data_IF_724864154004
#
_entry.id   IF_724864154004
#
_cell.length_a   1.000
_cell.length_b   1.000
_cell.length_c   1.000
_cell.angle_alpha   90.00
_cell.angle_beta   90.00
_cell.angle_gamma   90.00
#
_symmetry.space_group_name_H-M   'P 1'
#
loop_
_entity.id
_entity.type
_entity.pdbx_description
1 polymer ?
#
# COMPACT_ATOMS: atom_id res chain seq x y z
N UNK A 1 9.29 6.13 25.56
CA UNK A 1 7.57 6.31 25.55
C UNK A 1 7.33 5.92 23.58
N UNK A 2 5.80 5.47 23.60
CA UNK A 2 5.64 5.98 22.40
C UNK A 2 4.68 7.51 22.17
N UNK A 3 4.88 7.60 21.47
CA UNK A 3 4.05 9.11 20.98
C UNK A 3 3.99 9.03 19.15
N UNK A 4 2.59 9.01 18.86
CA UNK A 4 2.14 9.19 17.68
C UNK A 4 1.90 10.93 17.05
N UNK A 5 2.56 11.02 16.02
CA UNK A 5 2.65 12.74 16.17
C UNK A 5 2.56 12.92 14.29
N UNK A 6 2.27 13.92 13.67
CA UNK A 6 2.62 14.59 12.25
C UNK A 6 4.42 13.98 12.12
N UNK A 7 4.14 13.48 10.44
CA UNK A 7 5.76 13.69 10.03
C UNK A 7 6.28 14.81 10.06
N UNK A 8 7.34 15.42 9.85
CA UNK A 8 8.09 16.56 9.45
C UNK A 8 9.55 15.82 8.58
N UNK A 9 10.06 16.82 8.39
CA UNK A 9 10.94 15.92 6.96
C UNK A 9 12.11 15.61 7.44
N UNK A 10 12.57 16.33 8.88
CA UNK A 10 13.53 15.53 9.68
C UNK A 10 13.44 14.11 9.74
N UNK A 11 12.09 13.79 9.46
CA UNK A 11 11.69 11.96 9.77
C UNK A 11 12.31 11.22 8.50
N UNK A 12 12.27 11.79 7.84
CA UNK A 12 12.26 11.31 5.99
C UNK A 12 13.37 10.05 6.39
N UNK A 13 14.17 10.31 6.99
CA UNK A 13 15.28 9.22 7.22
C UNK A 13 14.46 7.57 7.44
N UNK A 14 14.07 8.14 8.94
CA UNK A 14 13.05 7.36 10.16
C UNK A 14 12.13 6.46 8.73
N UNK A 15 11.41 7.56 8.15
CA UNK A 15 10.17 6.66 7.55
C UNK A 15 10.99 5.59 6.61
N UNK A 16 11.77 6.12 5.60
CA UNK A 16 11.88 5.15 4.33
C UNK A 16 12.37 4.03 5.41
N UNK A 17 13.53 4.09 6.52
CA UNK A 17 13.92 2.96 7.06
C UNK A 17 12.89 1.95 7.75
N UNK A 18 12.26 2.15 8.17
CA UNK A 18 10.57 1.53 8.72
C UNK A 18 10.06 1.36 8.13
N UNK A 19 9.40 1.75 7.04
CA UNK A 19 8.75 1.41 5.41
C UNK A 19 9.47 -0.05 5.23
N UNK A 20 10.87 0.12 4.05
CA UNK A 20 11.99 -0.56 3.51
C UNK A 20 11.75 -1.92 4.48
N UNK A 21 12.31 -1.98 5.90
CA UNK A 21 12.25 -3.45 6.87
C UNK A 21 11.02 -3.53 7.08
N UNK A 22 10.20 -2.82 7.26
CA UNK A 22 8.58 -3.80 7.64
C UNK A 22 7.88 -4.51 6.31
N UNK A 23 8.55 -3.90 5.16
CA UNK A 23 7.67 -4.89 3.41
C UNK A 23 8.75 -5.92 3.04
N UNK A 24 10.27 -5.56 3.96
CA UNK A 24 10.50 -6.89 3.60
C UNK A 24 10.25 -8.78 4.02
N UNK A 25 9.64 -8.26 5.05
CA UNK A 25 8.67 -9.61 5.29
C UNK A 25 7.30 -9.88 4.54
N UNK A 26 6.71 -8.91 3.64
CA UNK A 26 5.71 -9.20 2.82
C UNK A 26 6.10 -9.32 1.43
N UNK A 27 4.63 -9.41 0.66
CA UNK A 27 5.12 -9.37 -0.99
C UNK A 27 5.53 -7.83 -1.87
N UNK A 28 5.76 -7.35 -0.63
CA UNK A 28 6.09 -6.08 -1.69
C UNK A 28 7.54 -6.06 -1.22
N UNK A 29 8.34 -7.01 -1.01
CA UNK A 29 9.62 -7.00 -0.49
C UNK A 29 10.83 -5.78 -1.53
N UNK A 30 10.18 -6.05 -2.62
CA UNK A 30 11.53 -5.45 -3.70
C UNK A 30 10.86 -3.83 -3.97
N UNK A 31 9.91 -3.17 -3.58
CA UNK A 31 9.21 -2.46 -3.68
C UNK A 31 9.91 -1.30 -3.00
N UNK A 32 11.18 -0.77 -3.20
CA UNK A 32 12.21 0.10 -2.62
C UNK A 32 12.12 1.43 -3.02
N UNK A 33 11.71 2.05 -1.94
CA UNK A 33 12.05 3.65 -2.41
C UNK A 33 12.89 4.56 -1.65
N UNK A 34 13.53 4.94 -2.64
CA UNK A 34 14.87 5.96 -1.46
C UNK A 34 14.68 7.41 -0.93
N UNK A 35 13.17 7.62 -1.07
CA UNK A 35 12.40 9.03 -0.66
C UNK A 35 11.13 8.66 -0.56
N UNK A 36 10.71 9.62 0.87
CA UNK A 36 9.14 9.56 1.30
C UNK A 36 8.50 9.94 -0.01
N UNK A 37 7.29 9.21 -0.21
CA UNK A 37 6.62 9.40 -1.54
C UNK A 37 5.76 11.17 -1.01
N UNK A 38 5.50 11.72 -1.86
CA UNK A 38 4.85 12.93 -1.57
C UNK A 38 3.90 12.88 -2.37
N UNK A 39 2.46 13.16 -1.64
CA UNK A 39 1.25 13.39 -2.52
C UNK A 39 0.61 14.85 -2.98
N UNK A 40 -0.15 14.52 -4.34
CA UNK A 40 -0.58 15.52 -5.04
C UNK A 40 -1.68 16.21 -4.99
N UNK A 41 -2.35 15.65 -3.78
CA UNK A 41 -3.41 16.27 -2.86
C UNK A 41 -3.25 16.28 -1.30
N UNK A 42 -4.05 16.78 -0.60
CA UNK A 42 -4.10 17.07 0.38
C UNK A 42 -4.01 15.51 1.58
N UNK A 43 -3.35 15.20 2.27
CA UNK A 43 -2.97 14.44 3.14
C UNK A 43 -2.78 14.22 4.39
N UNK A 44 -2.50 13.03 5.65
CA UNK A 44 -2.60 13.34 6.44
C UNK A 44 -1.21 12.27 6.66
N UNK A 45 -0.04 12.43 7.35
CA UNK A 45 0.53 11.72 7.49
C UNK A 45 1.23 11.77 8.76
N UNK A 46 1.12 10.53 9.18
CA UNK A 46 1.63 10.03 10.96
C UNK A 46 2.82 9.45 11.22
N UNK A 47 3.67 9.35 11.85
CA UNK A 47 4.44 8.35 12.45
C UNK A 47 4.38 8.11 13.79
N UNK A 48 4.76 7.11 14.48
CA UNK A 48 4.37 6.65 15.83
C UNK A 48 6.19 6.19 15.98
N UNK A 49 6.58 7.46 16.82
CA UNK A 49 7.60 7.28 17.48
C UNK A 49 8.19 6.60 19.02
N UNK A 50 8.92 5.67 19.11
CA UNK A 50 9.10 4.73 20.16
C UNK A 50 10.52 5.20 20.78
N UNK A 51 10.84 5.41 21.82
CA UNK A 51 12.11 5.84 22.20
C UNK A 51 12.80 6.70 21.22
N UNK A 52 13.00 7.71 20.53
CA UNK A 52 13.54 8.46 19.46
C UNK A 52 13.83 7.55 18.01
N UNK A 53 12.98 5.93 18.05
CA UNK A 53 13.34 5.90 16.63
C UNK A 53 11.75 5.54 15.97
N UNK A 54 11.39 6.25 14.62
CA UNK A 54 10.30 5.88 13.52
C UNK A 54 9.99 4.21 14.19
N UNK A 55 8.73 3.54 14.80
CA UNK A 55 8.83 2.09 14.82
C UNK A 55 7.38 2.22 13.94
N UNK A 56 6.62 2.95 13.52
CA UNK A 56 5.40 2.30 12.47
C UNK A 56 4.84 3.97 11.88
N UNK A 57 4.17 4.06 10.79
CA UNK A 57 4.11 4.83 9.96
C UNK A 57 2.56 4.57 9.53
N UNK A 58 2.21 5.83 8.87
CA UNK A 58 0.94 5.79 7.88
C UNK A 58 0.86 6.94 7.37
N UNK A 59 0.56 6.82 6.32
CA UNK A 59 -0.20 7.72 5.60
C UNK A 59 -1.39 7.58 4.19
N UNK A 60 -2.20 8.84 4.16
CA UNK A 60 -3.69 8.68 4.19
C UNK A 60 -3.52 9.96 3.02
N UNK A 61 -3.57 9.95 1.65
CA UNK A 61 -3.92 11.01 1.12
C UNK A 61 -5.83 10.83 0.82
N UNK A 62 -6.36 12.24 0.75
CA UNK A 62 -7.59 12.38 0.53
C UNK A 62 -8.41 12.95 -0.32
N UNK A 63 -9.55 12.40 -0.53
CA UNK A 63 -10.25 13.56 -1.25
C UNK A 63 -10.77 14.97 -0.53
N UNK A 64 -10.75 15.89 -1.71
CA UNK A 64 -11.77 17.14 -1.74
C UNK A 64 -12.85 17.08 -2.98
N UNK A 65 -12.63 16.16 -3.76
CA UNK A 65 -13.98 16.14 -4.72
C UNK A 65 -13.78 14.44 -5.41
N UNK A 66 -15.16 13.77 -5.61
CA UNK A 66 -14.98 12.48 -5.30
C UNK A 66 -14.02 11.82 -6.50
N UNK A 67 -14.22 10.53 -6.27
CA UNK A 67 -12.79 9.40 -7.41
C UNK A 67 -11.97 9.84 -7.73
N UNK A 68 -11.41 10.82 -7.16
CA UNK A 68 -9.65 11.59 -7.49
C UNK A 68 -8.91 10.79 -6.83
N UNK A 69 -8.99 10.04 -5.73
CA UNK A 69 -7.59 9.07 -5.19
C UNK A 69 -8.28 8.09 -4.83
N UNK A 70 -9.73 7.80 -4.71
CA UNK A 70 -10.34 6.71 -4.48
C UNK A 70 -11.01 5.83 -5.41
N UNK A 71 -11.63 4.83 -5.15
CA UNK A 71 -12.56 4.38 -6.53
C UNK A 71 -14.12 5.17 -6.49
N UNK A 72 -14.44 5.36 -7.69
CA UNK A 72 -16.10 5.84 -7.76
C UNK A 72 -16.98 5.31 -6.58
N UNK A 73 -17.03 6.10 -5.69
CA UNK A 73 -17.84 5.01 -4.30
C UNK A 73 -18.78 6.37 -3.88
N UNK A 74 -19.92 6.28 -3.21
CA UNK A 74 -20.13 7.64 -2.20
C UNK A 74 -19.65 7.93 -0.91
N UNK A 75 -19.78 9.35 -0.82
CA UNK A 75 -18.82 10.37 0.27
C UNK A 75 -17.30 10.52 -0.03
N UNK A 76 -16.91 11.13 0.62
CA UNK A 76 -15.17 11.51 0.32
C UNK A 76 -14.58 10.21 0.96
N UNK A 77 -13.22 9.94 -0.09
CA UNK A 77 -12.57 8.80 0.38
C UNK A 77 -10.79 9.47 1.04
N UNK A 78 -10.10 8.47 1.49
CA UNK A 78 -8.82 8.44 2.00
C UNK A 78 -8.17 7.32 1.50
N UNK A 79 -7.01 7.37 0.40
CA UNK A 79 -6.18 6.33 0.02
C UNK A 79 -4.93 5.54 1.29
N UNK A 80 -5.38 4.87 1.73
CA UNK A 80 -3.82 4.57 2.44
C UNK A 80 -3.24 3.92 2.04
N UNK A 81 -2.07 5.30 1.46
CA UNK A 81 -1.12 4.65 0.41
C UNK A 81 0.02 3.90 1.11
N UNK A 82 0.41 4.34 2.15
CA UNK A 82 1.32 3.47 3.69
C UNK A 82 0.89 3.35 5.11
N UNK A 83 0.95 1.71 5.81
CA UNK A 83 1.04 1.58 6.66
C UNK A 83 1.68 0.57 6.92
N UNK A 84 2.70 1.07 8.00
CA UNK A 84 3.90 0.16 8.59
C UNK A 84 4.45 -0.14 9.55
N UNK A 85 4.79 -0.90 10.41
CA UNK A 85 5.42 -1.02 11.48
C UNK A 85 6.24 -2.07 11.70
N UNK A 86 7.62 -1.63 12.26
CA UNK A 86 9.27 -2.35 12.37
C UNK A 86 8.58 -3.95 13.24
N UNK A 87 9.22 -4.89 12.77
CA UNK A 87 8.80 -6.16 13.17
C UNK A 87 8.84 -6.48 15.06
N UNK A 88 10.10 -5.55 15.49
CA UNK A 88 9.98 -5.55 16.65
C UNK A 88 8.98 -4.87 17.32
N UNK A 89 8.48 -3.93 16.70
CA UNK A 89 7.08 -3.38 17.53
C UNK A 89 5.79 -4.01 17.16
N UNK A 90 5.65 -4.87 16.19
CA UNK A 90 4.33 -5.33 15.71
C UNK A 90 3.48 -6.15 16.85
N UNK A 91 2.51 -6.02 16.99
CA UNK A 91 1.81 -6.85 17.98
C UNK A 91 1.71 -6.26 19.24
N UNK A 92 1.77 -4.75 19.03
CA UNK A 92 1.71 -3.47 20.25
C UNK A 92 0.10 -2.74 19.78
N UNK A 93 -0.09 -2.78 18.88
CA UNK A 93 -1.39 -1.98 18.44
C UNK A 93 -1.49 -0.81 17.81
N UNK A 94 0.13 -0.75 17.66
CA UNK A 94 0.65 0.69 17.06
C UNK A 94 -0.24 0.95 15.70
N UNK A 95 -0.13 -0.30 14.87
CA UNK A 95 -1.00 0.19 13.62
C UNK A 95 -2.35 0.67 13.46
N UNK A 96 -3.02 -0.11 14.88
CA UNK A 96 -4.59 0.36 14.87
C UNK A 96 -4.69 1.82 15.63
N UNK A 97 -3.57 2.32 16.27
CA UNK A 97 -3.79 3.58 16.82
C UNK A 97 -3.62 4.36 15.85
N UNK A 98 -2.75 3.90 14.73
CA UNK A 98 -1.74 5.10 13.69
C UNK A 98 -2.93 5.36 13.33
N UNK A 99 -3.51 4.27 12.70
CA UNK A 99 -4.91 4.36 12.15
C UNK A 99 -6.16 5.22 12.26
N UNK A 100 -6.63 4.84 13.96
CA UNK A 100 -7.36 5.78 14.34
C UNK A 100 -7.32 7.23 14.57
N UNK A 101 -5.78 7.43 14.80
CA UNK A 101 -5.44 8.87 14.85
C UNK A 101 -5.70 9.53 13.45
N UNK A 102 -5.14 8.52 12.53
CA UNK A 102 -5.83 9.33 10.89
C UNK A 102 -6.96 9.41 10.82
N UNK A 103 -8.15 8.77 11.02
CA UNK A 103 -9.51 8.67 10.87
C UNK A 103 -9.42 10.06 11.68
N UNK A 104 -9.52 10.57 13.00
CA UNK A 104 -9.54 11.77 13.84
C UNK A 104 -9.00 12.80 13.02
N UNK A 105 -7.94 12.87 12.42
CA UNK A 105 -7.52 14.00 11.38
C UNK A 105 -8.45 14.02 10.28
N UNK A 106 -8.90 13.51 9.60
CA UNK A 106 -9.42 13.39 8.73
C UNK A 106 -10.84 13.88 8.47
N UNK A 107 -11.87 13.16 9.66
CA UNK A 107 -13.23 12.90 9.68
C UNK A 107 -13.62 14.83 9.86
N UNK A 108 -12.80 16.10 10.24
CA UNK A 108 -13.46 17.01 10.24
C UNK A 108 -13.30 17.73 9.36
N UNK A 109 -12.76 17.35 7.83
CA UNK A 109 -12.89 17.50 6.40
C UNK A 109 -13.56 16.66 5.52
N UNK A 110 -14.86 16.30 6.62
CA UNK A 110 -15.54 15.73 5.79
C UNK A 110 -15.53 14.19 4.95
N UNK A 111 -13.99 13.50 5.35
CA UNK A 111 -14.19 12.23 4.82
C UNK A 111 -14.41 11.03 5.66
N UNK A 112 -15.65 10.10 4.89
CA UNK A 112 -16.38 8.85 5.49
C UNK A 112 -15.97 8.02 5.43
N UNK A 113 -14.80 7.71 4.01
CA UNK A 113 -14.38 6.32 4.46
C UNK A 113 -12.62 6.32 4.20
N UNK A 114 -12.38 5.18 4.17
CA UNK A 114 -10.83 4.87 4.40
C UNK A 114 -10.66 3.64 3.19
N UNK A 115 -9.95 3.72 1.56
CA UNK A 115 -9.47 2.72 1.00
C UNK A 115 -8.07 2.37 1.13
N UNK A 116 -7.76 0.98 0.99
CA UNK A 116 -6.23 0.54 1.06
C UNK A 116 -6.29 -0.68 0.14
N UNK A 117 -5.32 -0.86 -0.46
CA UNK A 117 -4.98 -2.32 -1.34
C UNK A 117 -3.68 -2.23 -0.88
N UNK A 118 -4.19 -3.55 -0.71
CA UNK A 118 -3.18 -4.71 -0.22
C UNK A 118 -2.86 -6.19 -1.07
N UNK A 119 -1.74 -6.49 -1.09
CA UNK A 119 -1.24 -7.84 -1.48
C UNK A 119 -1.67 -9.30 -0.93
N UNK A 120 -1.56 -10.32 -1.12
CA UNK A 120 -1.94 -11.68 -1.19
C UNK A 120 -1.35 -12.17 0.37
N UNK A 121 -0.81 -10.82 1.61
CA UNK A 121 -0.12 -11.31 2.85
C UNK A 121 -1.05 -11.76 3.94
N UNK A 122 -1.45 -13.00 4.33
CA UNK A 122 -2.48 -13.26 4.76
C UNK A 122 -2.95 -12.60 6.04
N UNK A 123 -1.94 -12.27 7.08
CA UNK A 123 -1.46 -11.71 8.01
C UNK A 123 -2.00 -10.13 8.19
N UNK A 124 -1.95 -9.20 6.67
CA UNK A 124 -2.33 -8.19 6.36
C UNK A 124 -3.54 -8.25 6.20
N UNK A 125 -3.95 -8.91 5.16
CA UNK A 125 -5.49 -9.11 5.20
C UNK A 125 -6.18 -9.20 6.36
N UNK A 126 -5.97 -10.21 7.43
CA UNK A 126 -6.52 -10.33 8.70
C UNK A 126 -6.59 -9.15 9.51
N UNK A 127 -5.44 -8.35 9.53
CA UNK A 127 -5.47 -7.40 10.44
C UNK A 127 -6.01 -6.01 9.45
N UNK A 128 -6.67 -6.08 8.23
CA UNK A 128 -7.52 -5.07 7.36
C UNK A 128 -9.73 -5.77 8.14
N UNK A 129 -9.20 -6.56 7.95
CA UNK A 129 -10.45 -7.30 8.70
C UNK A 129 -10.63 -7.29 10.08
N UNK A 130 -9.66 -7.14 10.89
CA UNK A 130 -10.28 -7.29 12.23
C UNK A 130 -10.43 -5.71 12.69
N UNK A 131 -9.84 -4.96 11.58
CA UNK A 131 -10.17 -3.07 11.71
C UNK A 131 -11.41 -3.04 11.16
N UNK A 132 -11.96 -3.82 10.51
CA UNK A 132 -13.87 -3.75 10.05
C UNK A 132 -13.69 -3.20 8.40
N UNK A 133 -12.19 -3.23 8.16
CA UNK A 133 -12.11 -3.40 6.58
C UNK A 133 -12.64 -4.48 5.37
N UNK A 134 -13.31 -4.01 4.91
CA UNK A 134 -14.53 -5.09 3.57
C UNK A 134 -13.34 -5.32 1.85
N UNK A 135 -13.59 -6.26 2.07
CA UNK A 135 -13.10 -6.66 0.18
C UNK A 135 -14.31 -5.70 -0.21
N UNK A 136 -13.62 -5.12 -1.17
CA UNK A 136 -14.55 -4.24 -2.88
C UNK A 136 -14.08 -4.58 -3.97
N UNK A 137 -12.65 -4.94 -4.21
CA UNK A 137 -12.42 -5.07 -5.29
C UNK A 137 -10.67 -5.78 -5.70
N UNK A 138 -10.69 -6.87 -6.67
CA UNK A 138 -8.94 -6.80 -6.60
C UNK A 138 -9.13 -7.21 -8.29
N UNK A 139 -7.30 -7.17 -8.66
CA UNK A 139 -7.13 -8.05 -9.65
C UNK A 139 -5.63 -8.22 -9.25
N UNK A 140 -4.94 -8.74 -10.29
CA UNK A 140 -3.61 -9.57 -9.82
C UNK A 140 -2.77 -8.43 -10.32
N UNK A 141 -1.64 -8.62 -9.57
CA UNK A 141 -0.40 -8.24 -9.95
C UNK A 141 0.71 -9.24 -10.02
N UNK A 142 1.03 -8.77 -11.34
CA UNK A 142 2.11 -9.61 -12.05
C UNK A 142 3.41 -9.34 -12.47
N UNK A 143 4.57 -10.28 -12.18
CA UNK A 143 5.74 -9.78 -12.54
C UNK A 143 6.26 -10.93 -13.54
N UNK A 144 6.52 -10.68 -14.27
CA UNK A 144 7.08 -11.27 -16.09
C UNK A 144 8.59 -10.91 -15.97
N UNK A 145 9.53 -12.25 -16.13
CA UNK A 145 10.74 -12.10 -16.04
C UNK A 145 11.38 -13.02 -17.41
N UNK A 146 12.45 -12.01 -18.03
CA UNK A 146 12.56 -12.47 -19.47
C UNK A 146 13.67 -14.14 -19.00
N UNK A 147 14.09 -13.62 -17.74
CA UNK A 147 14.81 -15.43 -17.73
C UNK A 147 14.23 -16.42 -17.03
N UNK A 148 13.00 -16.49 -17.47
CA UNK A 148 12.33 -17.30 -17.13
C UNK A 148 11.18 -17.54 -18.64
N UNK A 149 11.67 -16.83 -19.40
CA UNK A 149 11.21 -16.82 -20.85
C UNK A 149 9.35 -16.33 -21.02
N UNK A 150 9.33 -15.67 -19.61
CA UNK A 150 7.71 -15.29 -19.44
C UNK A 150 7.08 -14.43 -20.65
N UNK A 151 8.06 -13.85 -20.95
CA UNK A 151 8.10 -12.73 -21.83
C UNK A 151 7.64 -13.01 -23.63
N UNK A 152 7.81 -14.84 -23.68
CA UNK A 152 7.69 -15.14 -25.08
C UNK A 152 5.99 -15.00 -25.50
N UNK A 153 5.51 -14.20 -26.08
CA UNK A 153 4.22 -13.97 -26.46
C UNK A 153 3.40 -13.16 -25.68
N UNK A 154 3.71 -12.73 -24.62
CA UNK A 154 3.29 -11.66 -23.69
C UNK A 154 3.78 -10.20 -23.76
N UNK A 155 5.30 -10.05 -23.78
CA UNK A 155 5.28 -8.58 -23.78
C UNK A 155 6.49 -8.43 -24.77
N UNK A 156 6.59 -7.24 -25.66
CA UNK A 156 7.67 -7.43 -26.48
C UNK A 156 7.85 -5.67 -26.33
N UNK A 157 9.01 -4.82 -27.22
CA UNK A 157 9.40 -3.55 -27.00
C UNK A 157 9.18 -3.50 -28.68
N UNK A 158 8.73 -2.16 -29.29
CA UNK A 158 8.83 -1.84 -30.73
C UNK A 158 9.70 -0.67 -31.06
N UNK A 159 10.52 -0.50 -29.65
CA UNK A 159 11.59 -0.20 -30.07
C UNK A 159 13.25 -0.68 -30.20
N UNK A 160 14.11 -0.78 -31.76
CA UNK A 160 14.87 -1.26 -32.23
C UNK A 160 16.36 -1.69 -31.04
N UNK A 161 16.55 -2.94 -30.86
CA UNK A 161 17.47 -2.94 -29.51
C UNK A 161 16.76 -2.73 -28.04
N UNK A 162 15.84 -2.22 -28.28
CA UNK A 162 15.24 -2.11 -26.36
C UNK A 162 14.68 -3.90 -25.71
N UNK A 163 15.22 -4.30 -24.84
CA UNK A 163 14.93 -5.57 -24.57
C UNK A 163 14.12 -5.26 -23.44
N UNK A 164 12.83 -5.83 -22.84
CA UNK A 164 12.53 -5.74 -21.43
C UNK A 164 13.19 -6.98 -20.68
N UNK A 165 13.69 -6.93 -19.66
CA UNK A 165 14.21 -7.74 -18.96
C UNK A 165 13.32 -8.12 -17.54
N UNK A 166 12.47 -7.24 -17.34
CA UNK A 166 11.62 -7.55 -15.73
C UNK A 166 10.20 -6.54 -16.39
N UNK A 167 8.96 -6.87 -16.08
CA UNK A 167 8.09 -6.21 -16.25
C UNK A 167 6.84 -6.47 -14.91
N UNK A 168 6.42 -5.12 -14.67
CA UNK A 168 5.45 -5.42 -13.13
C UNK A 168 4.09 -4.76 -14.24
N UNK A 169 2.81 -5.81 -14.32
CA UNK A 169 2.16 -5.75 -15.02
C UNK A 169 0.61 -5.89 -13.74
N UNK A 170 -0.13 -5.11 -14.00
CA UNK A 170 -1.82 -5.45 -13.95
C UNK A 170 -2.38 -6.10 -14.52
N UNK A 171 -3.44 -7.13 -14.25
CA UNK A 171 -4.48 -7.91 -14.76
C UNK A 171 -5.57 -7.54 -14.30
N UNK A 172 -6.09 -6.99 -14.91
CA UNK A 172 -8.10 -6.79 -14.69
C UNK A 172 -9.23 -7.79 -15.23
N UNK A 173 -8.63 -8.86 -16.24
CA UNK A 173 -9.28 -9.96 -17.08
C UNK A 173 -9.63 -10.74 -15.86
N UNK A 174 -10.46 -11.82 -16.64
CA UNK A 174 -11.11 -12.77 -16.16
C UNK A 174 -10.56 -14.02 -15.73
N UNK A 175 -9.32 -14.53 -16.58
CA UNK A 175 -8.49 -15.81 -17.09
C UNK A 175 -7.72 -15.53 -15.90
N UNK A 176 -8.11 -15.24 -14.86
CA UNK A 176 -7.27 -15.60 -13.65
C UNK A 176 -6.04 -16.29 -13.63
N UNK A 177 -6.97 -17.87 -13.68
CA UNK A 177 -6.05 -18.97 -13.71
C UNK A 177 -4.94 -19.40 -14.47
N UNK A 178 -5.28 -18.90 -15.57
CA UNK A 178 -4.62 -19.35 -17.30
C UNK A 178 -3.09 -18.09 -16.86
N UNK A 179 -3.50 -16.99 -16.09
CA UNK A 179 -2.07 -15.97 -15.66
C UNK A 179 -1.43 -16.41 -14.26
N UNK A 180 -2.25 -16.94 -13.45
CA UNK A 180 -1.42 -17.47 -12.32
C UNK A 180 -0.63 -19.35 -13.33
N UNK A 181 -0.81 -19.87 -14.00
CA UNK A 181 -0.58 -20.77 -14.77
C UNK A 181 0.61 -20.69 -15.67
N UNK A 182 0.67 -19.37 -15.85
CA UNK A 182 1.57 -18.96 -17.15
C UNK A 182 2.98 -18.23 -16.24
N UNK A 183 2.66 -17.79 -14.84
CA UNK A 183 3.90 -16.40 -14.56
C UNK A 183 3.31 -16.97 -13.05
N UNK A 184 5.28 -17.62 -12.54
CA UNK A 184 5.86 -17.74 -11.34
C UNK A 184 5.17 -16.88 -10.58
N UNK A 185 5.40 -15.45 -10.58
CA UNK A 185 5.07 -14.78 -9.22
C UNK A 185 3.86 -13.94 -9.78
N UNK A 186 3.19 -13.88 -9.30
CA UNK A 186 1.19 -13.16 -9.23
C UNK A 186 1.23 -13.32 -7.50
N UNK A 187 0.24 -11.86 -7.55
CA UNK A 187 -0.23 -11.69 -6.19
C UNK A 187 -1.67 -11.13 -6.50
N UNK A 188 -2.80 -11.73 -5.43
CA UNK A 188 -4.17 -10.82 -5.50
C UNK A 188 -3.79 -9.44 -4.97
N UNK A 189 -3.77 -8.67 -5.67
CA UNK A 189 -4.48 -7.11 -4.63
C UNK A 189 -5.55 -7.21 -5.01
N UNK A 190 -5.82 -6.54 -3.38
CA UNK A 190 -7.28 -6.57 -3.23
C UNK A 190 -7.05 -4.70 -2.33
N UNK A 191 -8.26 -4.49 -3.05
CA UNK A 191 -9.13 -2.97 -2.13
C UNK A 191 -9.76 -3.69 -1.15
N UNK A 192 -9.78 -2.80 0.01
CA UNK A 192 -10.33 -2.75 0.89
C UNK A 192 -10.78 -1.13 1.56
N UNK A 193 -12.09 -1.89 1.64
CA UNK A 193 -12.62 -0.46 2.28
C UNK A 193 -13.24 -0.53 3.69
N UNK A 194 -13.30 0.82 4.28
CA UNK A 194 -13.86 0.80 5.83
C UNK A 194 -14.21 2.15 5.95
N UNK A 195 -15.61 2.36 5.92
CA UNK A 195 -16.84 3.89 6.34
C UNK A 195 -16.17 3.82 8.23
N UNK A 196 -16.58 5.03 8.49
CA UNK A 196 -16.32 5.81 10.15
C UNK A 196 -17.28 6.30 9.91
#
# INVERSE_FOLDING_TARGET
MELIRPYEDTDERGWVECRVLAFLDSAYYDAVDREKEHYERPSVELVAEVDGRIAGLIDVEYEEEPATVCEDRPGLGGMIWHIAVLRDFRRQGIASRLLSAAEDAVRPRGIERFEAWTRDDPWVQQWYESQGFVQISSYLHVYVEHRKREMDGAISSELPGLKPLKVFAQYTGEARDDIRARFERVHDCVCYERRF
#
